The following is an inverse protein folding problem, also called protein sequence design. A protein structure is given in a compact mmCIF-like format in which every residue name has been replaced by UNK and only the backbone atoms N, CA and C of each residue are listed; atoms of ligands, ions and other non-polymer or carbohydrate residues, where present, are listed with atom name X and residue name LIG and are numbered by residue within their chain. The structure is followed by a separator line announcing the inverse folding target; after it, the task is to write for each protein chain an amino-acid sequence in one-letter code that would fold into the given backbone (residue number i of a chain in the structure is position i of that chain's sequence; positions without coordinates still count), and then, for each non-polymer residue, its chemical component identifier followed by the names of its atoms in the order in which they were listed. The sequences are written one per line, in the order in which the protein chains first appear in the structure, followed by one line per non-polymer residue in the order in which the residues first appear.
data_IF_022184047770
#
_entry.id   IF_022184047770
#
_cell.length_a   1.000
_cell.length_b   1.000
_cell.length_c   1.000
_cell.angle_alpha   90.00
_cell.angle_beta   90.00
_cell.angle_gamma   90.00
#
_symmetry.space_group_name_H-M   'P 1'
#
loop_
_entity.id
_entity.type
_entity.pdbx_description
1 polymer ?
#
# COMPACT_ATOMS: atom_id res chain seq x y z
N UNK A 1 26.47 4.74 -6.45
CA UNK A 1 25.75 5.52 -7.80
C UNK A 1 24.31 6.54 -7.39
N UNK A 2 25.18 7.74 -8.13
CA UNK A 2 23.45 8.69 -7.89
C UNK A 2 22.67 8.40 -8.86
N UNK A 3 21.42 8.54 -8.65
CA UNK A 3 20.58 8.31 -9.74
C UNK A 3 20.10 8.74 -10.39
N UNK A 4 20.10 8.82 -11.77
CA UNK A 4 19.59 9.90 -12.71
C UNK A 4 17.97 10.37 -12.60
N UNK A 5 17.92 11.37 -11.83
CA UNK A 5 16.97 12.26 -12.09
C UNK A 5 16.31 12.71 -13.81
N UNK A 6 14.92 12.65 -13.83
CA UNK A 6 14.23 13.26 -14.92
C UNK A 6 13.48 13.91 -14.72
N UNK A 7 13.47 15.37 -15.34
CA UNK A 7 12.52 16.55 -14.57
C UNK A 7 11.20 15.71 -15.72
N UNK A 8 10.00 16.19 -14.35
CA UNK A 8 8.89 15.80 -14.92
C UNK A 8 7.83 17.04 -14.47
N UNK A 9 7.10 17.37 -15.63
CA UNK A 9 6.15 19.05 -15.06
C UNK A 9 4.75 18.41 -14.56
N UNK A 10 4.22 19.11 -13.95
CA UNK A 10 2.88 18.63 -13.09
C UNK A 10 2.12 19.74 -13.04
N UNK A 11 0.91 19.60 -13.71
CA UNK A 11 -0.47 20.49 -13.64
C UNK A 11 -0.96 20.49 -12.28
N UNK A 12 -0.68 21.52 -11.53
CA UNK A 12 -1.48 22.00 -10.62
C UNK A 12 -2.55 22.75 -10.31
N UNK A 13 -3.65 22.67 -9.86
CA UNK A 13 -4.82 23.74 -9.72
C UNK A 13 -4.22 24.98 -8.95
N UNK A 14 -4.12 26.49 -9.58
CA UNK A 14 -3.81 27.44 -8.78
C UNK A 14 -3.88 27.65 -7.00
N UNK A 15 -4.90 27.20 -6.97
CA UNK A 15 -5.45 27.14 -4.98
C UNK A 15 -4.29 25.84 -4.52
N UNK A 16 -4.16 25.14 -5.44
CA UNK A 16 -3.58 23.58 -4.66
C UNK A 16 -2.15 24.26 -4.97
N UNK A 17 -1.70 24.66 -5.97
CA UNK A 17 -0.66 25.36 -5.98
C UNK A 17 -0.03 26.30 -4.78
N UNK A 18 -0.62 27.30 -4.26
CA UNK A 18 -0.62 28.61 -3.90
C UNK A 18 -0.89 27.92 -2.07
N UNK A 19 -1.51 26.94 -1.71
CA UNK A 19 -1.57 26.43 -0.50
C UNK A 19 -0.35 25.12 -0.53
N UNK A 20 0.20 24.41 -1.05
CA UNK A 20 1.22 23.57 -1.13
C UNK A 20 2.62 25.06 -0.98
N UNK A 21 2.59 25.68 -1.92
CA UNK A 21 4.12 26.84 -1.01
C UNK A 21 3.50 27.20 0.21
N UNK A 22 2.59 27.46 1.09
CA UNK A 22 2.19 27.76 2.06
C UNK A 22 2.74 26.68 2.94
N UNK A 23 2.29 25.94 3.04
CA UNK A 23 3.10 24.42 3.09
C UNK A 23 4.28 24.54 3.39
N UNK A 24 5.07 24.66 2.13
CA UNK A 24 6.33 24.52 1.91
C UNK A 24 6.94 25.81 2.43
N UNK A 25 6.37 27.02 3.21
CA UNK A 25 7.24 28.07 3.97
C UNK A 25 7.08 27.86 5.25
N UNK A 26 5.92 27.11 5.69
CA UNK A 26 5.59 27.27 7.11
C UNK A 26 6.84 25.58 8.00
N UNK A 27 7.32 24.31 6.97
CA UNK A 27 7.97 23.78 6.87
C UNK A 27 9.43 24.19 6.39
N UNK A 28 9.86 25.09 6.12
CA UNK A 28 11.29 26.10 5.78
C UNK A 28 11.73 24.68 4.58
N UNK A 29 10.92 23.85 3.59
CA UNK A 29 11.00 23.25 2.74
C UNK A 29 10.82 23.72 1.02
N UNK A 30 11.20 23.14 0.17
CA UNK A 30 10.77 23.79 -1.25
C UNK A 30 9.67 23.32 -1.85
N UNK A 31 9.07 23.59 -1.89
CA UNK A 31 7.55 23.02 -2.88
C UNK A 31 7.80 22.14 -3.79
N UNK A 32 9.26 22.30 -4.40
CA UNK A 32 9.35 20.92 -5.21
C UNK A 32 9.78 19.81 -4.64
N UNK A 33 10.45 19.60 -3.57
CA UNK A 33 10.50 18.81 -2.56
C UNK A 33 9.73 18.22 -1.81
N UNK A 34 8.55 18.82 -1.59
CA UNK A 34 7.17 18.13 -0.98
C UNK A 34 6.44 17.68 -1.66
N UNK A 35 6.48 18.21 -3.28
CA UNK A 35 5.50 17.57 -3.99
C UNK A 35 6.32 16.33 -4.79
N UNK A 36 7.46 16.07 -4.78
CA UNK A 36 8.19 14.94 -5.24
C UNK A 36 8.23 13.68 -3.46
N UNK A 37 7.98 14.09 -2.59
CA UNK A 37 8.04 13.27 -1.54
C UNK A 37 6.36 12.63 -1.49
N UNK A 38 5.60 13.51 -1.84
CA UNK A 38 3.98 13.47 -2.04
C UNK A 38 3.39 12.54 -3.01
N UNK A 39 4.37 12.52 -4.61
CA UNK A 39 4.52 11.27 -5.45
C UNK A 39 5.30 10.43 -5.04
N UNK A 40 6.38 10.30 -4.75
CA UNK A 40 6.57 9.38 -4.10
C UNK A 40 6.12 8.29 -3.06
N UNK A 41 4.95 8.45 -1.98
CA UNK A 41 4.55 8.53 -1.33
C UNK A 41 3.39 7.31 -2.15
N UNK A 42 2.54 8.53 -2.63
CA UNK A 42 1.37 7.98 -3.59
C UNK A 42 1.70 6.53 -4.42
N UNK A 43 2.97 6.78 -4.84
CA UNK A 43 3.83 5.57 -5.78
C UNK A 43 3.63 3.99 -5.11
N UNK A 44 4.42 4.66 -3.63
CA UNK A 44 4.41 3.22 -3.32
C UNK A 44 2.92 2.85 -2.60
N UNK A 45 2.23 3.76 -2.04
CA UNK A 45 0.50 3.34 -1.72
C UNK A 45 0.12 2.59 -2.60
N UNK A 46 -0.27 3.03 -4.41
CA UNK A 46 -0.68 2.42 -5.08
C UNK A 46 -0.09 0.96 -5.68
N UNK A 47 1.54 0.93 -5.18
CA UNK A 47 1.74 -0.25 -5.60
C UNK A 47 1.52 -1.37 -4.73
N UNK A 48 1.49 -0.64 -3.68
CA UNK A 48 0.88 -1.90 -2.18
C UNK A 48 -0.71 -2.12 -2.35
N UNK A 49 -1.22 -1.61 -3.04
CA UNK A 49 -2.66 -1.57 -3.25
C UNK A 49 -2.98 -2.90 -4.61
N UNK A 50 -2.14 -2.25 -5.83
CA UNK A 50 -1.71 -3.32 -6.30
C UNK A 50 -1.39 -4.76 -6.11
N UNK A 51 -0.52 -4.63 -5.27
CA UNK A 51 0.35 -6.03 -4.89
C UNK A 51 -1.22 -6.96 -3.78
N UNK A 52 -1.32 -6.11 -3.13
CA UNK A 52 -2.95 -6.89 -2.53
C UNK A 52 -3.93 -7.32 -3.44
N UNK A 53 -4.52 -6.43 -4.39
CA UNK A 53 -5.53 -6.78 -5.18
C UNK A 53 -4.77 -8.11 -6.26
N UNK A 54 -3.66 -8.06 -6.24
CA UNK A 54 -3.21 -9.10 -7.43
C UNK A 54 -3.13 -10.36 -6.30
N UNK A 55 -2.40 -10.13 -5.09
CA UNK A 55 -2.40 -11.62 -4.06
C UNK A 55 -4.11 -11.98 -4.10
N UNK A 56 -5.23 -10.80 -4.04
CA UNK A 56 -6.52 -11.49 -3.66
C UNK A 56 -6.69 -12.29 -4.67
N UNK A 57 -6.89 -11.94 -6.14
CA UNK A 57 -6.69 -12.61 -6.95
C UNK A 57 -6.35 -14.06 -7.22
N UNK A 58 -4.83 -13.80 -7.12
CA UNK A 58 -4.26 -15.05 -7.46
C UNK A 58 -4.87 -16.07 -6.20
N UNK A 59 -5.46 -15.88 -4.90
CA UNK A 59 -5.68 -16.51 -4.10
C UNK A 59 -7.31 -17.22 -4.84
N UNK A 60 -8.29 -16.69 -5.10
CA UNK A 60 -9.52 -16.40 -5.48
C UNK A 60 -8.79 -17.71 -6.96
N UNK A 61 -8.34 -17.29 -7.54
CA UNK A 61 -7.86 -18.29 -8.78
C UNK A 61 -7.42 -19.94 -8.43
N UNK A 62 -6.50 -19.78 -7.38
CA UNK A 62 -5.94 -20.95 -6.68
C UNK A 62 -7.26 -21.74 -5.95
N UNK A 63 -8.06 -21.12 -5.35
CA UNK A 63 -9.19 -21.76 -4.80
C UNK A 63 -10.05 -22.24 -5.95
N UNK A 64 -10.26 -21.52 -6.93
CA UNK A 64 -11.03 -21.83 -8.13
C UNK A 64 -10.63 -23.15 -8.97
N UNK A 65 -9.38 -23.69 -8.93
CA UNK A 65 -8.31 -24.78 -9.52
C UNK A 65 -8.27 -25.85 -8.13
N UNK A 66 -8.36 -25.42 -7.43
CA UNK A 66 -7.78 -26.77 -6.53
C UNK A 66 -8.70 -27.29 -5.07
N UNK A 67 -9.93 -26.05 -5.23
CA UNK A 67 -11.16 -26.57 -4.18
C UNK A 67 -10.43 -25.83 -2.97
N UNK A 68 -9.13 -25.67 -2.70
CA UNK A 68 -8.51 -25.89 -1.09
C UNK A 68 -9.00 -24.09 -0.42
N UNK A 69 -9.38 -24.47 0.64
CA UNK A 69 -9.58 -23.22 1.60
C UNK A 69 -9.54 -23.75 2.92
N UNK A 70 -10.15 -22.64 3.86
CA UNK A 70 -9.63 -22.59 5.32
C UNK A 70 -11.13 -21.90 5.56
N UNK A 71 -11.63 -22.85 6.38
CA UNK A 71 -13.32 -22.20 7.32
C UNK A 71 -13.27 -21.67 7.85
N UNK A 72 -14.35 -20.70 8.03
CA UNK A 72 -14.89 -19.88 9.43
C UNK A 72 -14.18 -20.24 10.43
N UNK A 73 -14.71 -21.33 11.10
CA UNK A 73 -14.34 -21.97 12.72
C UNK A 73 -12.84 -21.87 12.77
N UNK A 74 -12.01 -22.44 11.44
CA UNK A 74 -10.12 -22.30 11.86
C UNK A 74 -9.73 -20.77 11.61
N UNK A 75 -10.40 -20.16 10.87
CA UNK A 75 -9.90 -18.47 10.53
C UNK A 75 -10.33 -17.95 11.60
N UNK A 76 -11.32 -18.15 12.60
CA UNK A 76 -11.24 -17.08 13.77
C UNK A 76 -10.54 -17.11 14.74
N UNK A 77 -10.39 -18.71 15.12
CA UNK A 77 -9.33 -18.64 16.33
C UNK A 77 -7.80 -18.16 16.31
N UNK A 78 -7.44 -18.62 14.64
CA UNK A 78 -6.53 -17.90 14.14
C UNK A 78 -6.34 -16.41 14.09
N UNK A 79 -7.06 -15.98 13.78
CA UNK A 79 -7.34 -14.37 13.68
C UNK A 79 -7.01 -13.53 15.07
N UNK A 80 -7.82 -14.16 16.15
CA UNK A 80 -7.85 -13.67 17.48
C UNK A 80 -6.40 -13.93 18.05
N UNK A 81 -5.69 -14.48 17.45
CA UNK A 81 -4.51 -15.02 18.04
C UNK A 81 -3.41 -14.10 17.94
N UNK A 82 -3.83 -12.71 17.07
CA UNK A 82 -2.51 -12.37 15.90
C UNK A 82 -2.42 -10.97 17.12
N UNK A 83 -1.32 -10.52 17.43
CA UNK A 83 -0.32 -9.82 18.47
C UNK A 83 -1.10 -9.76 19.40
N UNK A 84 -1.12 -11.46 20.24
CA UNK A 84 -0.95 -11.75 21.65
C UNK A 84 0.10 -12.25 22.02
N UNK A 85 0.32 -12.68 22.91
CA UNK A 85 1.27 -13.61 23.24
C UNK A 85 1.53 -14.81 22.87
N UNK A 86 0.26 -15.27 22.09
CA UNK A 86 -0.02 -16.85 22.04
C UNK A 86 -0.39 -16.51 20.82
N UNK A 87 0.46 -16.11 19.42
CA UNK A 87 0.04 -16.22 18.47
C UNK A 87 -0.15 -17.59 17.36
N UNK A 88 -1.19 -18.20 16.79
CA UNK A 88 -1.25 -19.30 16.31
C UNK A 88 -0.67 -19.36 14.99
N UNK A 89 -0.23 -20.35 14.64
CA UNK A 89 -0.04 -20.64 12.74
C UNK A 89 -1.23 -20.45 12.24
N UNK A 90 -0.61 -19.71 10.96
CA UNK A 90 -1.84 -19.96 10.08
C UNK A 90 -2.38 -20.67 9.22
N UNK A 91 -3.52 -21.11 9.49
CA UNK A 91 -4.52 -22.14 8.96
C UNK A 91 -4.11 -22.84 7.59
N UNK A 92 -3.58 -23.90 7.37
CA UNK A 92 -3.29 -24.50 6.08
C UNK A 92 -4.80 -25.32 5.28
N UNK A 93 -4.61 -24.44 3.72
CA UNK A 93 -5.59 -24.45 2.88
C UNK A 93 -5.54 -25.76 2.82
N UNK A 94 -7.26 -26.49 2.88
CA UNK A 94 -7.54 -27.86 2.96
C UNK A 94 -9.02 -27.47 1.73
N UNK A 95 -9.27 -29.23 1.15
CA UNK A 95 -10.38 -29.63 0.19
C UNK A 95 -11.86 -29.42 0.95
#
# INVERSE_FOLDING_TARGET
MAATTVPMSIRLDPIARQKLKEIAARQKRTAHALATEAITALIEQKEREHAFNQSCIASYNQYKETGLHVTHDELVPWLDSLFTDNELPPPACHA
#
